data_IF_932541147640
#
_entry.id   IF_932541147640
#
_cell.length_a   1.000
_cell.length_b   1.000
_cell.length_c   1.000
_cell.angle_alpha   90.00
_cell.angle_beta   90.00
_cell.angle_gamma   90.00
#
_symmetry.space_group_name_H-M   'P 1'
#
loop_
_entity.id
_entity.type
_entity.pdbx_description
1 polymer ?
#
# COMPACT_ATOMS: atom_id res chain seq x y z
N UNK A 1 6.77 21.27 21.56
CA UNK A 1 6.92 20.83 20.34
C UNK A 1 8.02 21.68 19.72
N UNK A 2 8.54 20.72 19.07
CA UNK A 2 10.09 21.25 18.31
C UNK A 2 9.80 20.94 17.03
N UNK A 3 9.84 21.55 15.87
CA UNK A 3 9.50 21.90 14.60
C UNK A 3 11.04 21.99 13.94
N UNK A 4 11.02 20.65 12.77
CA UNK A 4 12.82 20.45 12.31
C UNK A 4 11.78 20.46 10.51
N UNK A 5 12.89 21.31 10.00
CA UNK A 5 12.31 21.13 8.57
C UNK A 5 13.49 19.95 7.91
N UNK A 6 13.13 19.06 6.37
CA UNK A 6 14.00 18.44 6.11
C UNK A 6 13.76 18.37 4.82
N UNK A 7 14.48 18.27 3.94
CA UNK A 7 14.62 17.65 2.39
C UNK A 7 14.55 16.43 2.31
N UNK A 8 14.33 15.92 0.49
CA UNK A 8 14.41 14.15 0.55
C UNK A 8 16.10 13.82 0.61
N UNK A 9 16.44 12.80 1.20
CA UNK A 9 17.83 12.40 1.42
C UNK A 9 18.38 13.06 2.79
N UNK A 10 17.56 14.06 3.41
CA UNK A 10 18.21 14.36 4.56
C UNK A 10 17.59 13.90 5.48
N UNK A 11 18.41 13.59 6.89
CA UNK A 11 17.69 13.03 8.09
C UNK A 11 18.15 13.71 9.52
N UNK A 12 17.25 13.49 10.51
CA UNK A 12 17.22 13.64 11.97
C UNK A 12 17.67 13.00 12.80
N UNK A 13 18.89 13.42 13.38
CA UNK A 13 18.71 12.46 14.45
C UNK A 13 18.66 12.39 15.58
N UNK A 14 17.35 11.75 16.56
CA UNK A 14 16.94 11.99 17.73
C UNK A 14 18.04 11.23 19.02
N UNK A 15 17.90 11.76 19.97
CA UNK A 15 19.00 11.28 21.15
C UNK A 15 20.44 10.86 20.34
N UNK A 16 20.66 9.39 20.37
CA UNK A 16 21.80 8.85 20.06
C UNK A 16 22.37 7.99 19.20
N UNK A 17 20.84 6.83 18.68
CA UNK A 17 20.78 6.23 17.83
C UNK A 17 19.67 6.18 17.24
N UNK A 18 18.06 6.87 17.16
CA UNK A 18 17.47 7.04 16.19
C UNK A 18 17.30 8.40 14.81
N UNK A 19 17.92 7.36 13.78
CA UNK A 19 17.70 8.29 12.95
C UNK A 19 16.36 8.31 11.70
N UNK A 20 16.11 9.59 11.59
CA UNK A 20 14.51 9.34 10.73
C UNK A 20 15.40 10.27 9.34
N UNK A 21 14.98 9.94 8.32
CA UNK A 21 15.49 10.06 6.98
C UNK A 21 13.90 10.38 6.08
N UNK A 22 13.92 11.63 5.37
CA UNK A 22 12.66 11.78 4.20
C UNK A 22 13.39 10.63 3.01
N UNK A 23 12.58 9.94 2.34
CA UNK A 23 13.24 9.08 1.20
C UNK A 23 12.65 9.61 0.02
N UNK A 24 10.89 9.90 -0.05
CA UNK A 24 10.10 10.60 -0.78
C UNK A 24 9.10 11.43 -0.49
N UNK A 25 8.97 12.61 -0.59
CA UNK A 25 7.88 13.59 -0.83
C UNK A 25 6.68 13.22 -2.11
N UNK A 26 5.87 13.03 -1.94
CA UNK A 26 4.54 13.06 -2.84
C UNK A 26 3.88 14.18 -2.56
N UNK A 27 2.76 14.13 -3.10
CA UNK A 27 1.87 15.38 -3.18
C UNK A 27 0.89 15.39 -1.85
N UNK A 28 0.26 13.89 -1.39
CA UNK A 28 -0.54 13.44 -0.28
C UNK A 28 0.44 12.87 1.12
N UNK A 29 1.35 12.51 0.98
CA UNK A 29 2.05 11.63 1.43
C UNK A 29 3.57 11.66 1.39
N UNK A 30 4.36 11.46 2.43
CA UNK A 30 5.84 11.44 2.49
C UNK A 30 6.56 10.02 3.25
N UNK A 31 6.88 9.32 2.23
CA UNK A 31 7.99 8.01 2.63
C UNK A 31 9.48 8.79 3.71
N UNK A 32 8.80 8.01 4.80
CA UNK A 32 10.28 8.10 6.10
C UNK A 32 11.03 7.02 6.25
N UNK A 33 11.94 6.94 6.67
CA UNK A 33 12.92 5.59 6.89
C UNK A 33 13.15 6.19 8.04
N UNK A 34 13.07 5.48 9.15
CA UNK A 34 12.73 5.16 10.81
C UNK A 34 14.01 3.83 11.28
N UNK A 35 15.09 4.82 11.42
CA UNK A 35 16.69 3.57 12.01
C UNK A 35 16.29 3.42 13.75
N UNK A 36 16.04 2.76 14.43
CA UNK A 36 16.75 2.49 15.82
C UNK A 36 16.99 1.40 16.26
N UNK A 37 17.96 1.08 16.29
CA UNK A 37 18.81 -0.07 16.58
C UNK A 37 18.74 -0.54 18.10
N UNK A 38 18.02 0.36 19.00
CA UNK A 38 17.58 0.11 20.00
C UNK A 38 15.88 -0.39 20.43
N UNK A 39 15.11 -0.40 19.72
CA UNK A 39 13.52 -0.13 19.81
C UNK A 39 13.33 -1.22 20.04
N UNK A 40 12.56 -1.10 21.06
CA UNK A 40 11.77 -2.81 21.95
C UNK A 40 10.29 -2.33 22.41
N UNK A 41 9.38 -3.21 22.02
CA UNK A 41 9.99 -4.03 21.44
C UNK A 41 10.54 -3.77 20.02
N UNK A 42 10.47 -4.64 18.93
CA UNK A 42 11.14 -4.71 17.66
C UNK A 42 10.09 -4.73 16.40
N UNK A 43 8.71 -4.17 16.97
CA UNK A 43 7.76 -3.87 16.15
C UNK A 43 7.18 -3.36 16.19
N UNK A 44 6.57 -2.60 15.02
CA UNK A 44 5.61 -1.05 14.78
C UNK A 44 4.68 -0.84 14.91
N UNK A 45 3.77 -0.26 15.60
CA UNK A 45 1.96 -0.33 15.61
C UNK A 45 1.82 0.33 15.06
N UNK A 46 0.99 -0.06 13.79
CA UNK A 46 0.84 1.05 12.94
C UNK A 46 -1.01 1.71 13.22
N UNK A 47 -1.37 2.58 13.06
CA UNK A 47 -2.57 2.98 13.71
C UNK A 47 -3.50 3.14 11.91
N UNK A 48 -4.52 2.12 11.50
CA UNK A 48 -5.06 2.14 10.39
C UNK A 48 -6.45 3.20 10.76
N UNK A 49 -6.23 4.06 9.94
CA UNK A 49 -8.06 4.90 9.94
C UNK A 49 -8.88 4.36 8.90
N UNK A 50 -9.10 3.46 9.36
CA UNK A 50 -10.57 3.20 8.96
C UNK A 50 -11.35 4.07 8.08
N UNK A 51 -11.95 4.88 7.30
CA UNK A 51 -13.49 5.51 6.92
C UNK A 51 -14.43 4.64 8.06
N UNK A 52 -14.73 5.68 8.53
CA UNK A 52 -16.33 5.42 9.53
C UNK A 52 -17.04 4.87 8.20
N UNK A 53 -17.99 3.65 8.08
CA UNK A 53 -19.28 3.20 7.20
C UNK A 53 -20.33 4.13 7.61
N UNK A 54 -20.54 5.29 7.78
CA UNK A 54 -21.73 6.34 7.93
C UNK A 54 -22.07 6.10 6.21
N UNK A 55 -23.24 4.73 6.55
CA UNK A 55 -23.52 4.28 5.39
C UNK A 55 -24.76 5.09 5.06
N UNK A 56 -24.54 5.87 3.64
CA UNK A 56 -24.73 6.64 2.66
C UNK A 56 -23.97 7.07 1.81
N UNK A 57 -22.85 6.53 0.96
CA UNK A 57 -23.01 6.78 -0.30
C UNK A 57 -23.30 6.08 -1.39
N UNK A 58 -24.10 7.14 -2.11
CA UNK A 58 -24.66 6.02 -3.18
C UNK A 58 -23.12 5.98 -4.61
N UNK A 59 -23.12 4.82 -4.71
CA UNK A 59 -22.38 3.88 -5.46
C UNK A 59 -22.59 4.77 -7.08
N UNK A 60 -21.70 5.74 -7.19
CA UNK A 60 -21.52 5.95 -8.70
C UNK A 60 -20.58 6.88 -9.31
N UNK A 61 -19.22 5.86 -8.85
CA UNK A 61 -18.03 5.83 -9.12
C UNK A 61 -17.42 4.65 -9.54
N UNK A 62 -17.73 4.53 -11.17
CA UNK A 62 -16.96 3.29 -12.10
C UNK A 62 -15.54 2.81 -11.66
N UNK A 63 -15.30 1.74 -10.63
CA UNK A 63 -13.95 1.51 -10.56
C UNK A 63 -14.45 -0.28 -10.02
N UNK A 64 -15.30 -0.99 -10.39
CA UNK A 64 -15.34 -2.31 -10.31
C UNK A 64 -15.50 -2.79 -11.66
N UNK A 65 -14.44 -2.94 -12.32
CA UNK A 65 -14.54 -4.09 -13.20
C UNK A 65 -15.08 -5.47 -12.91
N UNK A 66 -16.14 -6.41 -13.54
CA UNK A 66 -17.01 -7.34 -13.65
C UNK A 66 -15.53 -7.91 -13.51
N UNK A 67 -15.41 -9.30 -12.71
CA UNK A 67 -14.79 -10.33 -12.87
C UNK A 67 -15.68 -11.36 -13.40
N UNK A 68 -16.17 -11.53 -14.29
CA UNK A 68 -17.21 -12.71 -14.91
C UNK A 68 -16.47 -14.18 -14.30
N UNK A 69 -16.84 -14.71 -13.46
CA UNK A 69 -16.15 -16.32 -13.44
C UNK A 69 -17.00 -17.38 -14.72
N UNK A 70 -17.70 -16.76 -15.91
CA UNK A 70 -17.86 -17.88 -16.72
C UNK A 70 -16.74 -18.16 -17.36
N UNK A 71 -15.48 -17.91 -17.94
CA UNK A 71 -14.64 -17.89 -18.99
C UNK A 71 -13.94 -18.97 -18.32
N UNK A 72 -13.63 -19.80 -17.50
CA UNK A 72 -12.71 -20.88 -17.16
C UNK A 72 -13.73 -22.12 -17.68
N UNK A 73 -12.74 -23.19 -18.61
CA UNK A 73 -12.83 -24.40 -18.86
C UNK A 73 -14.20 -24.72 -19.88
N UNK A 74 -13.48 -24.63 -21.14
CA UNK A 74 -14.30 -25.38 -22.70
C UNK A 74 -12.67 -26.56 -22.52
N UNK A 75 -12.72 -27.64 -22.02
CA UNK A 75 -11.80 -28.60 -22.12
C UNK A 75 -12.42 -29.72 -21.74
N UNK A 76 -13.41 -30.51 -22.83
CA UNK A 76 -13.10 -31.86 -23.52
C UNK A 76 -14.44 -31.61 -24.18
N UNK A 77 -14.62 -31.84 -25.74
CA UNK A 77 -14.92 -32.97 -26.42
C UNK A 77 -14.18 -33.17 -28.20
N UNK A 78 -13.76 -34.61 -27.90
CA UNK A 78 -12.59 -34.98 -28.60
C UNK A 78 -13.76 -35.06 -30.35
N UNK A 79 -13.33 -35.25 -31.60
CA UNK A 79 -13.43 -35.87 -33.12
C UNK A 79 -13.08 -34.98 -33.86
N UNK A 80 -11.89 -36.06 -34.21
CA UNK A 80 -12.11 -36.29 -35.58
C UNK A 80 -12.35 -35.41 -36.92
N UNK A 81 -11.19 -35.28 -37.77
CA UNK A 81 -11.47 -35.29 -38.91
C UNK A 81 -10.16 -35.02 -39.59
N UNK A 82 -8.91 -35.74 -40.03
CA UNK A 82 -8.04 -35.67 -40.96
C UNK A 82 -8.30 -35.47 -42.37
N UNK A 83 -7.43 -34.77 -43.00
CA UNK A 83 -7.33 -34.88 -44.31
C UNK A 83 -6.59 -34.24 -44.98
N UNK A 84 -5.33 -34.32 -45.22
CA UNK A 84 -4.39 -34.32 -46.14
C UNK A 84 -3.94 -32.89 -46.48
#
# INVERSE_FOLDING_TARGET
>A
MRVYTRGVDECLVIGNSVQVSILEVQTDCVRLAIIDPDASPAYREEILYLPSDDGDCDLSDNFLTEYDPSLELSDNDSRLAFVS
#
